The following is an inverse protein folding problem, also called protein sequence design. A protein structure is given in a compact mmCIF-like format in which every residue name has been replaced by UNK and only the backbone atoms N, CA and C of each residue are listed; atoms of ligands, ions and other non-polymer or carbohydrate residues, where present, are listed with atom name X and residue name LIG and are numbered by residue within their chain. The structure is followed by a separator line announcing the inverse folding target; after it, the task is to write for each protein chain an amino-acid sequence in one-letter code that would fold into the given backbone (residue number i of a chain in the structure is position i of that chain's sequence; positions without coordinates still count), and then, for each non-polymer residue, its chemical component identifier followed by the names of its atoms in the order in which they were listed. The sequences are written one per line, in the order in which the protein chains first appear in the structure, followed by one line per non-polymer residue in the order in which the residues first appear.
data_IF_047891255313
#
_entry.id   IF_047891255313
#
_cell.length_a   1.000
_cell.length_b   1.000
_cell.length_c   1.000
_cell.angle_alpha   90.00
_cell.angle_beta   90.00
_cell.angle_gamma   90.00
#
_symmetry.space_group_name_H-M   'P 1'
#
loop_
_entity.id
_entity.type
_entity.pdbx_description
1 polymer ?
#
# COMPACT_ATOMS: atom_id res chain seq x y z
N UNK A 1 8.42 -6.37 21.21
CA UNK A 1 7.01 -7.45 20.31
C UNK A 1 6.03 -6.25 19.43
N UNK A 2 5.95 -4.62 19.27
CA UNK A 2 5.03 -3.99 18.67
C UNK A 2 5.48 -3.43 17.70
N UNK A 3 6.57 -3.30 16.94
CA UNK A 3 6.88 -2.86 15.49
C UNK A 3 6.13 -3.96 14.54
N UNK A 4 6.92 -5.28 15.16
CA UNK A 4 6.88 -5.64 13.46
C UNK A 4 4.73 -6.61 13.46
N UNK A 5 4.26 -5.84 14.58
CA UNK A 5 3.02 -6.38 13.94
C UNK A 5 2.38 -5.17 13.26
N UNK A 6 2.78 -3.86 13.66
CA UNK A 6 2.39 -2.63 12.96
C UNK A 6 3.12 -2.56 11.36
N UNK A 7 4.22 -3.03 11.13
CA UNK A 7 4.79 -3.49 9.61
C UNK A 7 3.84 -4.26 8.80
N UNK A 8 3.27 -5.73 9.51
CA UNK A 8 2.46 -6.31 9.10
C UNK A 8 0.94 -6.05 8.74
N UNK A 9 0.22 -5.49 9.42
CA UNK A 9 -0.36 -4.47 9.39
C UNK A 9 -0.43 -3.12 8.10
N UNK A 10 0.66 -2.58 7.85
CA UNK A 10 0.87 -1.80 6.72
C UNK A 10 1.04 -2.76 5.51
N UNK A 11 1.58 -3.44 5.26
CA UNK A 11 2.17 -4.88 4.37
C UNK A 11 0.50 -5.40 4.06
N UNK A 12 -0.58 -5.37 4.84
CA UNK A 12 -2.00 -6.37 4.74
C UNK A 12 -2.42 -5.14 3.57
N UNK A 13 -2.35 -3.68 4.57
CA UNK A 13 -2.80 -2.88 3.35
C UNK A 13 -2.61 -1.98 2.37
N UNK A 14 -1.04 -2.44 1.94
CA UNK A 14 -0.75 -2.41 0.79
C UNK A 14 -0.80 -3.32 -0.30
N UNK A 15 -1.07 -4.65 -0.02
CA UNK A 15 -1.43 -6.08 -0.71
C UNK A 15 -3.09 -5.84 -0.67
N UNK A 16 -3.96 -4.94 0.13
CA UNK A 16 -5.29 -4.65 -0.12
C UNK A 16 -5.54 -3.53 -1.25
N UNK A 17 -4.24 -2.59 -1.23
CA UNK A 17 -4.35 -1.56 -2.64
C UNK A 17 -4.16 -1.71 -3.70
N UNK A 18 -3.11 -2.51 -3.27
CA UNK A 18 -2.61 -3.38 -4.76
C UNK A 18 -3.87 -3.85 -5.84
N UNK A 19 -4.64 -4.99 -4.83
CA UNK A 19 -5.63 -6.06 -5.65
C UNK A 19 -6.89 -4.23 -6.20
N UNK A 20 -7.09 -3.74 -5.32
CA UNK A 20 -8.18 -2.53 -5.38
C UNK A 20 -7.89 -1.82 -6.89
N UNK A 21 -6.65 -2.26 -7.04
CA UNK A 21 -6.06 -1.12 -8.28
C UNK A 21 -5.75 -2.39 -9.65
N UNK A 22 -6.10 -3.67 -8.97
CA UNK A 22 -5.85 -4.21 -10.03
C UNK A 22 -7.10 -4.78 -10.58
N UNK A 23 -8.04 -4.69 -9.58
CA UNK A 23 -9.57 -5.30 -9.98
C UNK A 23 -10.28 -3.14 -10.71
N UNK A 24 -9.92 -2.30 -10.68
CA UNK A 24 -10.33 -1.07 -11.09
C UNK A 24 -9.34 -1.02 -12.84
N UNK A 25 -8.22 -1.82 -13.00
CA UNK A 25 -7.46 -1.60 -14.01
C UNK A 25 -7.87 -2.86 -14.84
N UNK A 26 -8.74 -4.06 -14.07
CA UNK A 26 -9.20 -4.87 -15.29
C UNK A 26 -10.82 -4.80 -15.44
N UNK A 27 -11.46 -3.30 -15.07
CA UNK A 27 -12.51 -2.88 -15.59
C UNK A 27 -12.56 -2.39 -16.78
N UNK A 28 -13.51 -2.53 -18.10
CA UNK A 28 -13.63 -1.92 -19.29
C UNK A 28 -13.72 -0.58 -19.33
N UNK A 29 -14.06 0.36 -18.03
CA UNK A 29 -13.67 1.67 -18.42
C UNK A 29 -12.98 2.08 -16.78
N UNK A 30 -11.78 2.08 -17.12
CA UNK A 30 -10.86 2.32 -15.38
C UNK A 30 -11.40 3.81 -14.89
N UNK A 31 -11.65 3.96 -13.82
CA UNK A 31 -11.79 5.73 -13.42
C UNK A 31 -10.40 5.90 -13.06
N UNK A 32 -9.45 6.57 -14.04
CA UNK A 32 -8.10 7.61 -13.83
C UNK A 32 -7.61 7.84 -12.72
N UNK A 33 -8.72 8.68 -11.90
CA UNK A 33 -8.57 9.67 -10.64
C UNK A 33 -8.49 8.66 -10.05
N UNK A 34 -9.45 7.70 -9.56
CA UNK A 34 -9.06 6.62 -8.57
C UNK A 34 -8.23 6.13 -8.93
N UNK A 35 -7.78 5.71 -9.49
CA UNK A 35 -6.29 5.12 -10.07
C UNK A 35 -5.11 5.66 -9.28
N UNK A 36 -5.09 6.55 -9.62
CA UNK A 36 -4.44 7.97 -9.27
C UNK A 36 -4.08 8.21 -7.82
N UNK A 37 -5.26 8.40 -7.29
CA UNK A 37 -5.45 8.28 -5.76
C UNK A 37 -5.18 6.82 -5.21
N UNK A 38 -5.11 5.76 -5.55
CA UNK A 38 -4.97 4.68 -4.83
C UNK A 38 -3.21 3.95 -5.19
N UNK A 39 -2.81 4.79 -6.08
CA UNK A 39 -1.69 4.66 -6.35
C UNK A 39 -0.64 5.64 -5.58
N UNK A 40 -1.23 7.08 -5.30
CA UNK A 40 -0.75 7.70 -3.79
C UNK A 40 -0.48 7.19 -2.87
N UNK A 41 -1.73 6.43 -2.43
CA UNK A 41 -1.92 5.74 -1.09
C UNK A 41 -1.00 4.67 -1.03
N UNK A 42 -1.11 3.68 -1.91
CA UNK A 42 -0.18 2.84 -2.28
C UNK A 42 1.42 3.60 -1.99
N UNK A 43 2.07 4.21 -3.07
CA UNK A 43 3.45 4.87 -2.78
C UNK A 43 3.59 5.22 -1.08
N UNK A 44 2.68 6.17 -0.46
CA UNK A 44 2.80 6.47 1.33
C UNK A 44 2.89 5.26 2.13
N UNK A 45 1.74 4.03 1.53
CA UNK A 45 2.24 2.92 2.58
C UNK A 45 3.27 2.57 2.37
N UNK A 46 4.17 2.33 0.99
CA UNK A 46 5.43 1.31 0.72
C UNK A 46 6.17 2.56 1.68
N UNK A 47 6.14 3.75 1.92
CA UNK A 47 7.22 4.62 2.58
C UNK A 47 7.32 4.65 3.54
N UNK A 48 5.91 4.41 4.19
CA UNK A 48 5.45 4.15 5.84
C UNK A 48 6.19 2.75 6.01
N UNK A 49 6.18 1.48 5.43
CA UNK A 49 6.81 0.53 5.54
C UNK A 49 8.41 0.50 5.46
N UNK A 50 8.80 0.87 4.81
CA UNK A 50 10.34 0.97 4.19
C UNK A 50 10.91 1.95 5.21
N UNK A 51 10.11 2.96 6.14
CA UNK A 51 10.78 3.87 7.17
C UNK A 51 10.37 3.16 8.49
N UNK A 52 9.56 2.33 8.84
CA UNK A 52 9.91 1.61 9.89
C UNK A 52 10.49 0.43 10.04
N UNK A 53 10.19 -0.48 8.69
CA UNK A 53 11.98 -1.56 8.37
C UNK A 53 13.44 -0.88 8.81
N UNK A 54 13.16 0.30 7.87
CA UNK A 54 14.73 1.11 8.10
C UNK A 54 15.15 1.17 9.83
N UNK A 55 14.23 2.03 10.55
CA UNK A 55 13.88 1.91 12.03
C UNK A 55 14.19 0.49 12.81
N UNK A 56 13.92 -0.58 12.42
CA UNK A 56 14.11 -1.87 12.62
C UNK A 56 15.21 -2.51 12.43
N UNK A 57 15.84 -2.13 11.55
CA UNK A 57 17.42 -2.31 10.98
C UNK A 57 18.30 -1.40 12.26
N UNK A 58 18.04 -0.78 13.17
CA UNK A 58 19.20 -0.20 13.77
C UNK A 58 18.58 -0.57 15.50
#
# INVERSE_FOLDING_TARGET
MSNKAHVQALVEKHANLEQIIAQELARPSPDQLKLTELKKRKLRIKEAITRLERGLLH
#
